data_IF_864411178041
#
_entry.id   IF_864411178041
#
_cell.length_a   1.000
_cell.length_b   1.000
_cell.length_c   1.000
_cell.angle_alpha   90.00
_cell.angle_beta   90.00
_cell.angle_gamma   90.00
#
_symmetry.space_group_name_H-M   'P 1'
#
loop_
_entity.id
_entity.type
_entity.pdbx_description
1 polymer ?
#
# COMPACT_ATOMS: atom_id res chain seq x y z
N UNK A 1 -5.33 38.79 -8.00
CA UNK A 1 -4.55 37.19 -8.18
C UNK A 1 -4.70 36.75 -6.79
N UNK A 2 -5.38 35.54 -6.84
CA UNK A 2 -5.04 34.28 -5.31
C UNK A 2 -4.53 33.78 -5.78
N UNK A 3 -3.11 33.18 -4.98
CA UNK A 3 -2.15 32.23 -5.40
C UNK A 3 -2.89 30.84 -4.88
N UNK A 4 -2.71 29.87 -6.13
CA UNK A 4 -3.18 28.68 -6.14
C UNK A 4 -2.27 28.20 -4.73
N UNK A 5 -3.40 27.06 -3.75
CA UNK A 5 -2.52 27.04 -2.38
C UNK A 5 -2.00 25.33 -3.31
N UNK A 6 -0.80 24.85 -3.18
CA UNK A 6 -0.09 24.04 -3.50
C UNK A 6 -0.45 23.14 -2.89
N UNK A 7 -0.84 22.00 -2.90
CA UNK A 7 -1.24 21.01 -1.86
C UNK A 7 -0.33 19.92 -2.54
N UNK A 8 1.07 20.12 -2.38
CA UNK A 8 1.87 19.23 -3.38
C UNK A 8 2.87 18.17 -2.35
N UNK A 9 2.31 18.27 -0.58
CA UNK A 9 2.90 17.03 0.17
C UNK A 9 2.19 16.73 1.24
N UNK A 10 1.09 15.98 0.05
CA UNK A 10 0.26 14.93 0.83
C UNK A 10 1.37 13.91 1.78
N UNK A 11 0.92 14.43 3.01
CA UNK A 11 2.34 13.51 4.26
C UNK A 11 1.29 12.45 4.42
N UNK A 12 3.04 11.12 4.60
CA UNK A 12 2.71 9.87 4.46
C UNK A 12 1.76 9.60 5.81
N UNK A 13 0.95 8.56 5.15
CA UNK A 13 -0.52 8.40 6.33
C UNK A 13 0.30 6.54 6.67
N UNK A 14 -0.21 6.41 7.57
CA UNK A 14 -0.09 4.79 8.00
C UNK A 14 -1.58 3.70 8.03
N UNK A 15 -1.50 3.44 7.14
CA UNK A 15 -2.87 2.91 6.60
C UNK A 15 -3.34 1.60 8.10
N UNK A 16 -4.30 1.43 8.20
CA UNK A 16 -4.84 0.74 10.17
C UNK A 16 -4.33 -0.44 9.63
N UNK A 17 -4.55 -1.23 8.58
CA UNK A 17 -4.09 -2.27 8.84
C UNK A 17 -2.28 -2.47 7.93
N UNK A 18 -1.84 -1.85 8.24
CA UNK A 18 -0.32 -2.00 7.66
C UNK A 18 0.45 -2.98 8.36
N UNK A 19 0.34 -3.22 10.03
CA UNK A 19 1.00 -4.14 10.63
C UNK A 19 0.80 -5.85 10.16
N UNK A 20 -0.82 -5.91 9.76
CA UNK A 20 -1.29 -7.29 9.18
C UNK A 20 -0.48 -7.39 7.79
N UNK A 21 -1.11 -6.44 7.06
CA UNK A 21 -0.38 -6.11 5.89
C UNK A 21 1.01 -6.35 5.01
N UNK A 22 2.08 -5.92 6.14
CA UNK A 22 3.39 -6.08 6.46
C UNK A 22 3.68 -7.53 6.75
N UNK A 23 3.22 -8.35 7.32
CA UNK A 23 2.95 -9.97 7.47
C UNK A 23 2.73 -10.49 6.68
N UNK A 24 1.64 -10.24 5.99
CA UNK A 24 1.55 -10.58 4.29
C UNK A 24 2.24 -10.46 3.46
N UNK A 25 2.77 -9.44 2.94
CA UNK A 25 3.86 -9.20 2.52
C UNK A 25 4.96 -9.68 2.48
N UNK A 26 5.81 -10.14 4.07
CA UNK A 26 6.79 -10.76 3.68
C UNK A 26 6.29 -12.20 3.70
N UNK A 27 5.18 -12.77 4.07
CA UNK A 27 4.27 -14.13 3.64
C UNK A 27 5.14 -14.51 1.82
N UNK A 28 4.21 -13.18 1.12
CA UNK A 28 3.76 -13.67 0.32
C UNK A 28 5.75 -13.37 -0.67
N UNK A 29 6.75 -12.70 -0.02
CA UNK A 29 7.77 -12.71 -0.85
C UNK A 29 8.49 -14.52 -0.46
N UNK A 30 8.37 -15.02 0.53
CA UNK A 30 9.24 -16.09 1.01
C UNK A 30 8.11 -17.39 0.49
N UNK A 31 7.15 -17.00 -0.34
CA UNK A 31 6.09 -18.02 -0.56
C UNK A 31 6.26 -17.95 -1.90
N UNK A 32 5.57 -19.35 -2.43
CA UNK A 32 5.36 -19.40 -3.91
C UNK A 32 3.98 -18.82 -4.62
N UNK A 33 3.96 -18.27 -5.79
CA UNK A 33 3.30 -17.98 -6.97
C UNK A 33 1.76 -18.53 -6.91
N UNK A 34 1.60 -19.49 -5.96
CA UNK A 34 -0.02 -19.83 -6.03
C UNK A 34 -1.34 -19.19 -6.18
N UNK A 35 -1.90 -19.37 -6.86
CA UNK A 35 -3.49 -18.59 -7.12
C UNK A 35 -4.02 -17.91 -5.83
N UNK A 36 -3.92 -18.66 -4.52
CA UNK A 36 -4.23 -18.01 -3.84
C UNK A 36 -3.27 -16.44 -2.99
N UNK A 37 -2.06 -16.81 -3.49
CA UNK A 37 -0.97 -15.78 -2.71
C UNK A 37 -0.93 -14.40 -3.74
N UNK A 38 -1.52 -15.00 -5.52
CA UNK A 38 -1.54 -13.83 -6.22
C UNK A 38 -2.92 -12.91 -6.16
N UNK A 39 -4.10 -13.67 -5.45
CA UNK A 39 -5.35 -12.78 -5.29
C UNK A 39 -4.82 -12.24 -4.21
N UNK A 40 -3.97 -12.76 -2.79
CA UNK A 40 -3.98 -11.57 -2.04
C UNK A 40 -3.17 -10.35 -2.24
N UNK A 41 -1.94 -10.93 -3.17
CA UNK A 41 -0.95 -9.50 -3.78
C UNK A 41 -2.00 -8.71 -4.05
N UNK A 42 -2.82 -8.80 -5.24
CA UNK A 42 -3.87 -8.19 -6.10
C UNK A 42 -4.32 -7.40 -5.26
N UNK A 43 -5.10 -7.51 -3.73
CA UNK A 43 -6.09 -7.39 -3.39
C UNK A 43 -5.10 -6.12 -2.69
N UNK A 44 -3.66 -6.46 -1.80
CA UNK A 44 -2.76 -5.33 -0.84
C UNK A 44 -2.53 -4.48 -2.49
N UNK A 45 -2.42 -4.61 -3.84
CA UNK A 45 -2.46 -3.33 -4.38
C UNK A 45 -3.36 -2.89 -5.20
N UNK A 46 -4.72 -3.17 -4.84
CA UNK A 46 -6.05 -2.59 -4.87
C UNK A 46 -5.85 -1.61 -3.52
N UNK A 47 -5.64 -1.89 -2.48
CA UNK A 47 -5.98 -1.29 -1.05
C UNK A 47 -4.77 -0.12 -0.91
N UNK A 48 -3.43 -0.62 -1.27
CA UNK A 48 -2.99 0.78 -1.35
C UNK A 48 -2.75 1.63 -2.47
N UNK A 49 -3.63 1.41 -3.58
CA UNK A 49 -3.37 2.18 -4.67
C UNK A 49 -3.78 3.53 -4.74
N UNK A 50 -2.75 4.70 -5.09
CA UNK A 50 -2.75 5.92 -4.49
C UNK A 50 -2.92 6.30 -3.39
N UNK A 51 -2.47 5.50 -2.31
CA UNK A 51 -2.48 5.75 -0.99
C UNK A 51 -1.17 6.07 -0.14
N UNK A 52 -1.54 7.59 0.03
CA UNK A 52 -0.26 8.39 0.76
C UNK A 52 0.36 7.62 2.16
N UNK A 53 1.96 7.28 2.15
CA UNK A 53 2.15 6.48 2.71
C UNK A 53 2.65 4.85 2.39
N UNK A 54 1.89 4.86 1.22
CA UNK A 54 2.37 3.18 1.06
C UNK A 54 3.54 2.55 0.27
N UNK A 55 4.34 3.34 0.11
CA UNK A 55 6.02 3.10 -0.36
C UNK A 55 6.12 2.12 -0.19
N UNK A 56 6.11 1.14 1.12
CA UNK A 56 7.13 -0.18 1.14
C UNK A 56 5.78 -1.26 1.82
N UNK A 57 4.77 -1.27 0.98
CA UNK A 57 3.59 -2.46 0.30
C UNK A 57 4.17 -2.96 -0.92
#
# INVERSE_FOLDING_TARGET
>A
MADPQDNSTQKDQQHPLWSSDRQLVNSLLAGEPTDYNLAELARLRIRYQGFPGARDI
#
